data_IF_596413149285
#
_entry.id   IF_596413149285
#
_cell.length_a   1.000
_cell.length_b   1.000
_cell.length_c   1.000
_cell.angle_alpha   90.00
_cell.angle_beta   90.00
_cell.angle_gamma   90.00
#
_symmetry.space_group_name_H-M   'P 1'
#
loop_
_entity.id
_entity.type
_entity.pdbx_description
1 polymer ?
#
# COMPACT_ATOMS: atom_id res chain seq x y z
N UNK A 1 -31.26 19.37 -28.27
CA UNK A 1 -31.81 18.53 -29.39
C UNK A 1 -30.59 17.29 -29.43
N UNK A 2 -30.62 15.92 -28.48
CA UNK A 2 -29.88 14.76 -28.42
C UNK A 2 -29.95 13.76 -29.83
N UNK A 3 -29.13 13.76 -30.78
CA UNK A 3 -29.16 12.94 -31.79
C UNK A 3 -28.79 11.75 -31.43
N UNK A 4 -30.49 11.07 -31.49
CA UNK A 4 -30.90 9.83 -31.43
C UNK A 4 -30.05 8.85 -32.47
N UNK A 5 -29.03 7.78 -31.96
CA UNK A 5 -28.24 7.52 -32.44
C UNK A 5 -28.52 6.39 -33.41
N UNK A 6 -28.59 5.97 -34.59
CA UNK A 6 -29.03 5.10 -35.45
C UNK A 6 -28.45 3.46 -35.30
N UNK A 7 -29.47 2.70 -35.27
CA UNK A 7 -29.36 1.42 -35.27
C UNK A 7 -27.76 0.37 -35.83
N UNK A 8 -27.28 1.16 -36.32
CA UNK A 8 -25.89 0.53 -36.94
C UNK A 8 -24.68 1.30 -36.03
N UNK A 9 -25.07 2.69 -35.56
CA UNK A 9 -24.12 3.16 -34.49
C UNK A 9 -24.03 2.71 -33.09
N UNK A 10 -25.22 2.46 -32.93
CA UNK A 10 -25.18 1.56 -31.52
C UNK A 10 -24.69 0.19 -31.65
N UNK A 11 -25.10 -0.61 -32.78
CA UNK A 11 -24.22 -2.02 -33.60
C UNK A 11 -22.30 -1.70 -32.82
N UNK A 12 -22.39 -0.53 -34.00
CA UNK A 12 -20.55 -0.61 -34.13
C UNK A 12 -19.98 -0.07 -32.93
N UNK A 13 -20.84 0.29 -31.84
CA UNK A 13 -20.39 1.23 -30.30
C UNK A 13 -20.31 -0.03 -29.65
N UNK A 14 -21.18 -1.15 -29.97
CA UNK A 14 -21.00 -2.32 -28.71
C UNK A 14 -20.26 -3.25 -29.10
N UNK A 15 -19.45 -3.46 -30.42
CA UNK A 15 -18.78 -4.82 -31.34
C UNK A 15 -17.62 -3.49 -30.79
N UNK A 16 -17.13 -2.45 -30.98
CA UNK A 16 -15.86 -1.67 -30.18
C UNK A 16 -15.44 -1.71 -28.57
N UNK A 17 -16.51 -1.74 -27.54
CA UNK A 17 -16.72 -1.61 -26.31
C UNK A 17 -16.75 -3.46 -26.40
N UNK A 18 -16.89 -4.34 -26.92
CA UNK A 18 -16.33 -5.55 -26.94
C UNK A 18 -14.66 -6.04 -27.61
N UNK A 19 -14.62 -5.17 -28.11
CA UNK A 19 -12.86 -5.02 -28.79
C UNK A 19 -12.03 -4.71 -27.51
N UNK A 20 -12.77 -3.42 -27.22
CA UNK A 20 -11.45 -2.79 -25.69
C UNK A 20 -11.95 -3.76 -24.82
N UNK A 21 -12.84 -4.11 -24.79
CA UNK A 21 -12.90 -4.86 -23.14
C UNK A 21 -12.14 -6.84 -22.98
N UNK A 22 -12.33 -7.04 -24.17
CA UNK A 22 -11.05 -8.09 -25.15
C UNK A 22 -10.03 -7.72 -25.06
N UNK A 23 -9.60 -6.49 -25.33
CA UNK A 23 -7.99 -6.51 -25.34
C UNK A 23 -7.89 -5.79 -23.81
N UNK A 24 -8.36 -5.04 -22.96
CA UNK A 24 -8.25 -4.99 -21.93
C UNK A 24 -8.09 -5.82 -20.45
N UNK A 25 -8.62 -7.42 -21.36
CA UNK A 25 -8.52 -8.77 -20.11
C UNK A 25 -7.73 -9.31 -20.69
N UNK A 26 -6.97 -9.00 -22.03
CA UNK A 26 -5.76 -9.98 -22.55
C UNK A 26 -4.65 -8.87 -21.85
N UNK A 27 -4.61 -7.68 -22.02
CA UNK A 27 -3.53 -6.94 -21.13
C UNK A 27 -3.44 -7.43 -19.54
N UNK A 28 -4.54 -7.48 -18.77
CA UNK A 28 -4.66 -7.85 -17.71
C UNK A 28 -4.21 -9.27 -17.66
N UNK A 29 -4.24 -10.42 -18.37
CA UNK A 29 -3.42 -11.48 -18.01
C UNK A 29 -2.24 -11.56 -18.17
N UNK A 30 -1.53 -10.67 -19.44
CA UNK A 30 -0.76 -11.00 -19.49
C UNK A 30 0.62 -10.16 -18.23
N UNK A 31 -0.04 -9.12 -17.83
CA UNK A 31 0.21 -8.45 -16.94
C UNK A 31 0.51 -9.64 -15.48
N UNK A 32 -0.62 -10.40 -14.99
CA UNK A 32 -0.66 -11.18 -14.25
C UNK A 32 0.26 -12.22 -14.15
N UNK A 33 0.58 -12.55 -15.46
CA UNK A 33 1.44 -13.68 -15.64
C UNK A 33 3.15 -13.30 -15.67
N UNK A 34 3.22 -11.93 -16.23
CA UNK A 34 4.73 -11.26 -16.00
C UNK A 34 4.78 -11.30 -14.33
N UNK A 35 4.04 -10.56 -13.50
CA UNK A 35 4.34 -10.78 -12.42
C UNK A 35 4.18 -11.59 -11.80
N UNK A 36 3.63 -12.78 -11.86
CA UNK A 36 3.84 -14.26 -11.46
C UNK A 36 5.33 -14.67 -11.93
N UNK A 37 5.89 -14.59 -13.43
CA UNK A 37 6.85 -15.05 -13.59
C UNK A 37 7.89 -14.32 -12.71
N UNK A 38 7.75 -13.16 -12.70
CA UNK A 38 9.36 -12.25 -11.92
C UNK A 38 8.94 -13.08 -10.99
N UNK A 39 7.78 -13.07 -9.49
CA UNK A 39 7.76 -13.52 -8.08
C UNK A 39 8.10 -14.77 -8.07
N UNK A 40 8.42 -15.75 -9.02
CA UNK A 40 8.80 -16.73 -9.14
C UNK A 40 10.43 -16.95 -9.13
N UNK A 41 10.73 -16.16 -9.79
CA UNK A 41 12.21 -15.88 -9.99
C UNK A 41 12.90 -15.68 -8.81
N UNK A 42 12.52 -14.47 -8.03
CA UNK A 42 12.82 -14.23 -6.51
C UNK A 42 12.21 -14.74 -6.00
N UNK A 43 11.42 -15.71 -5.34
CA UNK A 43 10.90 -16.70 -4.71
C UNK A 43 10.46 -17.85 -4.72
N UNK A 44 11.57 -18.68 -4.39
CA UNK A 44 11.78 -19.84 -5.24
C UNK A 44 10.91 -21.51 -4.15
N UNK A 45 9.90 -20.65 -2.90
CA UNK A 45 9.20 -21.45 -2.41
C UNK A 45 7.91 -21.05 -2.55
N UNK A 46 7.36 -20.14 -3.30
CA UNK A 46 6.24 -19.99 -4.06
C UNK A 46 5.85 -20.96 -4.48
N UNK A 47 6.06 -21.75 -5.94
CA UNK A 47 5.81 -22.44 -6.41
C UNK A 47 4.90 -23.56 -5.32
N UNK A 48 6.35 -24.46 -4.80
CA UNK A 48 5.74 -25.80 -3.77
C UNK A 48 4.51 -25.25 -3.30
N UNK A 49 4.92 -23.91 -1.97
CA UNK A 49 3.69 -23.50 -1.35
C UNK A 49 2.35 -23.41 -2.44
N UNK A 50 1.98 -23.20 -3.37
CA UNK A 50 1.01 -22.34 -3.94
C UNK A 50 0.34 -24.04 -4.39
N UNK A 51 1.07 -25.11 -4.38
CA UNK A 51 1.03 -26.70 -4.97
C UNK A 51 0.21 -27.35 -3.96
N UNK A 52 1.27 -27.17 -2.88
CA UNK A 52 0.99 -27.56 -1.43
C UNK A 52 -0.64 -27.24 -0.80
N UNK A 53 -1.03 -25.88 -0.96
CA UNK A 53 -2.16 -25.69 -0.23
C UNK A 53 -3.26 -25.94 -1.20
N UNK A 54 -2.86 -26.09 -2.75
CA UNK A 54 -4.01 -26.61 -3.55
C UNK A 54 -4.59 -27.94 -3.35
N UNK A 55 -3.50 -28.71 -3.54
CA UNK A 55 -3.20 -29.68 -2.96
C UNK A 55 -4.02 -30.52 -2.14
N UNK A 56 -3.87 -29.62 -0.46
CA UNK A 56 -4.33 -30.10 0.98
C UNK A 56 -5.41 -29.50 1.00
N UNK A 57 -6.32 -28.44 0.16
CA UNK A 57 -7.33 -28.06 0.26
C UNK A 57 -8.36 -29.03 -0.97
N UNK A 58 -7.73 -29.44 -2.15
CA UNK A 58 -8.13 -30.59 -2.42
C UNK A 58 -8.77 -31.83 -1.99
N UNK A 59 -7.49 -32.46 -1.13
CA UNK A 59 -7.41 -33.87 -0.72
C UNK A 59 -8.66 -33.35 0.20
N UNK A 60 -8.54 -32.63 1.22
CA UNK A 60 -9.74 -32.16 2.21
C UNK A 60 -10.95 -32.67 1.89
N UNK A 61 -10.93 -31.82 0.75
CA UNK A 61 -12.60 -31.58 -0.06
C UNK A 61 -12.77 -33.11 -0.47
N UNK A 62 -11.73 -34.11 -1.02
CA UNK A 62 -11.89 -35.57 -1.30
C UNK A 62 -12.69 -36.33 -0.10
N UNK A 63 -11.61 -35.87 0.55
CA UNK A 63 -11.71 -36.70 1.89
C UNK A 63 -13.24 -36.53 2.69
N UNK A 64 -13.93 -35.75 2.66
CA UNK A 64 -15.14 -35.11 3.20
C UNK A 64 -16.02 -35.71 2.07
N UNK A 65 -16.02 -35.45 0.85
CA UNK A 65 -16.87 -36.34 0.01
C UNK A 65 -17.19 -37.40 -0.13
N UNK A 66 -15.80 -38.52 0.18
CA UNK A 66 -16.40 -40.06 0.49
C UNK A 66 -16.90 -40.30 1.76
N UNK A 67 -16.77 -39.02 2.91
CA UNK A 67 -17.39 -39.43 4.03
C UNK A 67 -19.04 -39.42 4.06
N UNK A 68 -19.26 -37.94 3.21
CA UNK A 68 -20.71 -38.29 2.80
C UNK A 68 -21.68 -39.07 2.26
N UNK A 69 -20.77 -39.47 1.18
CA UNK A 69 -20.78 -41.07 0.19
C UNK A 69 -22.30 -40.29 -1.05
N UNK A 70 -22.59 -41.07 -1.47
CA UNK A 70 -23.64 -40.32 -2.21
C UNK A 70 -23.71 -39.77 -3.60
N UNK A 71 -24.05 -38.92 -4.41
CA UNK A 71 -24.20 -37.68 -5.47
C UNK A 71 -22.70 -36.51 -4.65
N UNK A 72 -22.89 -36.16 -2.98
CA UNK A 72 -22.21 -35.28 -3.01
C UNK A 72 -20.73 -35.25 -2.81
N UNK A 73 -20.31 -36.35 -3.41
CA UNK A 73 -18.85 -36.32 -3.77
C UNK A 73 -18.28 -35.63 -4.69
N UNK A 74 -19.40 -35.75 -5.96
CA UNK A 74 -18.70 -34.85 -6.88
C UNK A 74 -18.73 -33.59 -6.93
N UNK A 75 -19.70 -33.00 -5.94
CA UNK A 75 -20.09 -31.48 -5.40
C UNK A 75 -18.79 -31.48 -4.86
N UNK A 76 -18.03 -32.14 -3.70
CA UNK A 76 -17.00 -31.62 -3.25
C UNK A 76 -15.87 -32.08 -4.07
N UNK A 77 -16.01 -32.42 -4.97
CA UNK A 77 -14.65 -32.57 -5.63
C UNK A 77 -14.49 -31.38 -6.46
N UNK A 78 -15.60 -31.13 -7.37
CA UNK A 78 -15.59 -29.51 -7.69
C UNK A 78 -15.55 -28.41 -7.06
N UNK A 79 -15.95 -28.53 -5.98
CA UNK A 79 -15.88 -27.41 -4.94
C UNK A 79 -14.42 -27.02 -4.46
N UNK A 80 -13.57 -28.40 -4.38
CA UNK A 80 -12.44 -28.58 -3.88
C UNK A 80 -11.57 -27.84 -4.84
N UNK A 81 -11.60 -28.37 -6.19
CA UNK A 81 -10.59 -27.50 -7.04
C UNK A 81 -10.81 -25.92 -6.97
N UNK A 82 -12.01 -25.14 -7.19
CA UNK A 82 -12.42 -24.33 -7.16
C UNK A 82 -11.51 -23.01 -5.84
N UNK A 83 -12.15 -23.91 -4.56
CA UNK A 83 -11.81 -23.20 -3.05
C UNK A 83 -10.19 -23.82 -3.40
N UNK A 84 -9.42 -24.74 -3.71
CA UNK A 84 -7.87 -25.08 -3.94
C UNK A 84 -7.16 -23.82 -4.67
N UNK A 85 -7.75 -23.45 -6.05
CA UNK A 85 -7.51 -22.42 -6.77
C UNK A 85 -7.73 -21.10 -6.34
N UNK A 86 -8.81 -20.41 -5.55
CA UNK A 86 -8.69 -19.81 -4.33
C UNK A 86 -7.56 -19.50 -3.45
N UNK A 87 -7.60 -20.41 -2.67
CA UNK A 87 -6.61 -20.54 -1.43
C UNK A 87 -5.08 -20.45 -2.49
N UNK A 88 -4.90 -21.28 -3.56
CA UNK A 88 -3.61 -20.78 -4.29
C UNK A 88 -3.40 -19.12 -4.71
N UNK A 89 -4.15 -18.92 -5.17
CA UNK A 89 -4.18 -17.23 -4.97
C UNK A 89 -4.44 -15.80 -4.12
N UNK A 90 -4.46 -17.03 -3.01
CA UNK A 90 -4.30 -16.12 -1.81
C UNK A 90 -2.70 -15.89 -1.45
N UNK A 91 -2.54 -17.23 -1.19
CA UNK A 91 -0.66 -17.64 -1.03
C UNK A 91 -0.06 -16.70 -1.86
N UNK A 92 -0.27 -16.88 -3.22
CA UNK A 92 0.44 -15.78 -3.94
C UNK A 92 0.47 -14.45 -3.83
N UNK A 93 -0.88 -13.97 -3.27
CA UNK A 93 -1.17 -12.68 -2.96
C UNK A 93 -0.56 -12.04 -2.04
N UNK A 94 -0.47 -12.89 -0.83
CA UNK A 94 0.30 -12.13 0.54
C UNK A 94 1.72 -12.56 0.33
N UNK A 95 2.26 -13.70 -0.59
CA UNK A 95 4.00 -13.17 -1.15
C UNK A 95 4.15 -12.69 -1.76
N UNK A 96 3.77 -12.04 -3.08
CA UNK A 96 3.86 -11.21 -3.62
C UNK A 96 3.57 -9.71 -2.89
N UNK A 97 3.19 -9.43 -2.29
CA UNK A 97 2.70 -8.44 -0.74
C UNK A 97 4.11 -8.15 0.01
N UNK A 98 4.62 -9.45 0.70
CA UNK A 98 5.61 -9.29 1.70
C UNK A 98 6.94 -9.07 1.04
N UNK A 99 7.00 -9.62 -0.25
CA UNK A 99 8.14 -8.93 -1.14
C UNK A 99 8.14 -8.08 -1.89
N UNK A 100 6.80 -7.19 -2.31
CA UNK A 100 6.96 -5.84 -2.13
C UNK A 100 7.46 -4.80 -1.44
N UNK A 101 6.93 -5.14 0.00
CA UNK A 101 7.08 -4.69 1.07
C UNK A 101 9.07 -4.88 1.32
N UNK A 102 9.38 -5.69 1.71
CA UNK A 102 10.79 -5.76 1.95
C UNK A 102 11.69 -5.42 0.94
N UNK A 103 11.22 -5.23 -0.26
CA UNK A 103 11.75 -4.55 -1.39
C UNK A 103 12.22 -2.56 -0.85
N UNK A 104 11.19 -2.34 -0.67
CA UNK A 104 10.69 -1.10 -0.26
C UNK A 104 11.64 -0.54 1.32
N UNK A 105 11.76 -2.04 1.71
CA UNK A 105 12.32 -1.62 3.12
C UNK A 105 13.68 -0.87 3.03
N UNK A 106 13.91 0.21 3.66
CA UNK A 106 15.48 0.89 3.49
C UNK A 106 15.57 1.51 2.25
N UNK A 107 14.63 1.51 1.53
CA UNK A 107 14.28 3.07 0.36
C UNK A 107 13.96 4.08 1.18
N UNK A 108 14.04 5.43 0.77
CA UNK A 108 13.73 6.45 0.77
C UNK A 108 12.56 6.56 0.36
N UNK A 109 11.43 7.03 0.83
CA UNK A 109 10.20 7.54 0.54
C UNK A 109 9.05 6.16 0.47
N UNK A 110 9.81 4.70 0.98
CA UNK A 110 8.70 4.14 1.08
C UNK A 110 7.95 4.10 2.08
N UNK A 111 7.93 4.65 3.14
CA UNK A 111 7.09 5.22 4.29
C UNK A 111 5.94 5.72 3.94
N UNK A 112 6.02 6.80 3.42
CA UNK A 112 5.31 8.10 2.05
C UNK A 112 4.33 7.05 1.15
N UNK A 113 5.07 6.10 0.75
CA UNK A 113 4.35 5.37 -0.41
C UNK A 113 3.08 4.33 0.36
N UNK A 114 3.69 3.71 1.01
CA UNK A 114 2.72 2.86 2.52
C UNK A 114 1.70 3.43 2.66
N UNK A 115 1.78 5.07 3.59
CA UNK A 115 0.86 5.56 3.72
C UNK A 115 -0.02 6.42 2.66
N UNK A 116 -0.18 6.77 1.92
CA UNK A 116 -0.91 7.24 0.37
C UNK A 116 -1.58 6.08 0.15
N UNK A 117 -1.27 4.55 0.08
CA UNK A 117 -1.86 3.65 -0.56
C UNK A 117 -3.02 2.78 1.12
N UNK A 118 -3.10 3.33 2.18
CA UNK A 118 -3.74 2.93 3.48
C UNK A 118 -4.43 3.13 2.97
N UNK A 119 -6.25 2.04 3.35
CA UNK A 119 -7.53 2.04 3.33
C UNK A 119 -7.95 2.76 4.96
N UNK A 120 -8.54 3.69 4.31
CA UNK A 120 -9.94 4.35 5.23
C UNK A 120 -9.38 6.54 5.01
N UNK A 121 -9.99 6.63 5.81
CA UNK A 121 -10.21 8.21 5.52
C UNK A 121 -8.87 9.04 6.61
N UNK A 122 -7.66 8.42 5.86
CA UNK A 122 -6.78 9.37 5.86
C UNK A 122 -6.30 10.46 5.44
N UNK A 123 -5.91 11.43 5.98
CA UNK A 123 -5.53 12.48 5.38
C UNK A 123 -3.73 12.92 5.40
N UNK A 124 -2.95 12.70 4.22
CA UNK A 124 -1.34 12.16 4.68
C UNK A 124 -0.86 13.38 4.29
N UNK A 125 -0.07 14.09 4.59
CA UNK A 125 1.13 14.71 4.11
C UNK A 125 2.07 14.34 4.40
N UNK A 126 2.65 13.90 3.11
CA UNK A 126 4.35 13.44 2.76
C UNK A 126 5.59 14.55 2.94
N UNK A 127 6.19 14.06 3.62
CA UNK A 127 7.90 14.87 3.65
C UNK A 127 7.32 16.43 3.97
N UNK A 128 7.02 16.29 5.60
CA UNK A 128 6.50 17.23 6.40
C UNK A 128 8.16 18.07 6.29
N UNK A 129 8.88 17.03 6.93
CA UNK A 129 10.36 17.59 7.35
C UNK A 129 12.11 16.38 6.86
N UNK A 130 12.39 16.67 6.77
CA UNK A 130 13.28 15.73 5.97
C UNK A 130 14.79 16.01 5.90
N UNK A 131 16.07 15.76 5.61
CA UNK A 131 17.31 16.03 5.99
C UNK A 131 18.31 15.62 5.02
N UNK A 132 19.55 15.68 5.27
CA UNK A 132 20.27 15.68 3.85
C UNK A 132 20.57 14.90 4.11
N UNK A 133 20.51 13.73 4.68
CA UNK A 133 20.39 12.17 4.61
C UNK A 133 19.25 11.42 3.72
N UNK A 134 18.15 11.79 3.77
CA UNK A 134 16.90 11.66 3.09
C UNK A 134 15.84 10.84 4.50
N UNK A 135 16.15 11.05 5.74
CA UNK A 135 15.52 10.74 6.30
C UNK A 135 14.53 11.57 6.62
N UNK A 136 13.58 11.24 6.62
CA UNK A 136 12.08 11.76 6.50
C UNK A 136 10.88 11.33 7.04
N UNK A 137 10.30 12.47 7.60
CA UNK A 137 9.00 12.73 8.21
C UNK A 137 7.07 12.73 7.72
N UNK A 138 6.55 12.38 7.84
CA UNK A 138 5.29 11.97 7.06
C UNK A 138 4.27 12.76 8.17
N UNK A 139 3.27 13.25 7.67
CA UNK A 139 2.32 13.42 8.65
C UNK A 139 1.07 13.14 8.20
N UNK A 140 0.62 12.01 9.18
CA UNK A 140 -0.84 11.21 8.75
C UNK A 140 -2.08 11.83 9.90
N UNK A 141 -3.14 12.45 9.41
CA UNK A 141 -4.47 12.93 11.00
C UNK A 141 -5.72 12.27 9.97
N UNK A 142 -5.81 11.16 11.31
CA UNK A 142 -6.72 10.11 11.44
C UNK A 142 -7.82 10.26 12.76
N UNK A 143 -8.58 9.37 12.64
CA UNK A 143 -9.50 9.34 14.35
C UNK A 143 -8.63 9.23 14.81
N UNK A 144 -7.39 8.77 15.51
CA UNK A 144 -6.59 8.53 16.70
C UNK A 144 -6.00 10.08 16.92
N UNK A 145 -5.79 10.96 15.70
CA UNK A 145 -5.50 12.35 16.00
C UNK A 145 -4.63 12.22 14.82
N UNK A 146 -3.28 13.23 15.26
CA UNK A 146 -2.04 13.49 14.03
C UNK A 146 -1.25 12.65 15.03
N UNK A 147 -0.49 12.08 13.73
CA UNK A 147 0.33 10.57 13.36
C UNK A 147 1.69 11.23 12.70
N UNK A 148 2.55 11.64 13.26
CA UNK A 148 3.96 11.54 12.75
C UNK A 148 4.69 10.30 12.36
N UNK A 149 4.88 9.97 11.24
CA UNK A 149 5.72 8.69 10.53
C UNK A 149 6.72 9.12 10.05
N UNK A 150 8.06 8.55 10.92
CA UNK A 150 9.58 8.62 10.83
C UNK A 150 10.03 7.94 9.64
N UNK A 151 10.66 7.67 8.91
CA UNK A 151 11.45 6.98 7.62
C UNK A 151 13.15 7.71 7.64
N UNK A 152 14.06 6.11 8.04
CA UNK A 152 15.59 6.59 8.13
C UNK A 152 16.04 6.10 9.29
N UNK A 153 17.59 6.80 9.85
CA UNK A 153 17.90 6.33 10.63
C UNK A 153 17.57 6.51 12.37
N UNK A 154 16.94 6.05 13.40
CA UNK A 154 16.43 6.08 13.88
C UNK A 154 16.61 7.15 14.99
N UNK A 155 17.75 7.36 15.06
CA UNK A 155 18.80 8.51 15.91
C UNK A 155 18.47 10.36 15.60
N UNK A 156 18.17 9.85 14.01
CA UNK A 156 18.60 11.62 13.59
C UNK A 156 17.02 11.27 12.71
N UNK A 157 15.90 10.62 12.86
CA UNK A 157 14.00 11.10 12.40
C UNK A 157 13.92 11.73 14.06
N UNK A 158 14.45 10.44 15.05
CA UNK A 158 13.67 10.85 16.31
C UNK A 158 13.91 12.35 16.77
N UNK A 159 15.10 13.01 16.28
CA UNK A 159 15.37 14.86 16.52
C UNK A 159 14.48 15.58 15.34
N UNK A 160 13.87 14.92 14.23
CA UNK A 160 13.03 15.42 13.30
C UNK A 160 11.43 15.27 13.97
N UNK A 161 11.29 13.94 14.61
CA UNK A 161 9.84 13.95 15.05
C UNK A 161 9.25 15.20 16.25
N UNK A 162 10.58 15.06 17.24
CA UNK A 162 10.47 16.03 18.36
C UNK A 162 10.23 17.51 17.76
N UNK A 163 10.99 17.67 16.80
CA UNK A 163 10.82 19.14 16.35
C UNK A 163 9.49 19.56 15.43
N UNK A 164 8.52 18.07 14.89
CA UNK A 164 7.46 18.25 14.14
C UNK A 164 6.24 18.40 15.23
N UNK A 165 6.64 17.40 15.92
CA UNK A 165 5.65 16.83 17.44
C UNK A 165 5.61 18.37 17.93
N UNK A 166 6.47 19.51 18.46
CA UNK A 166 6.93 20.63 19.28
C UNK A 166 6.06 21.67 18.55
N UNK A 167 6.21 21.63 17.13
CA UNK A 167 6.01 22.40 16.26
C UNK A 167 4.34 22.68 16.02
N UNK A 168 3.56 21.14 15.92
CA UNK A 168 2.07 20.82 15.55
C UNK A 168 1.38 21.06 17.02
N UNK A 169 2.55 20.85 18.01
CA UNK A 169 1.39 20.52 19.81
C UNK A 169 0.99 21.93 19.71
N UNK A 170 1.27 22.97 19.12
CA UNK A 170 0.63 24.50 19.36
C UNK A 170 -0.34 24.81 18.58
N UNK A 171 -1.15 24.30 17.36
CA UNK A 171 -1.83 24.05 16.70
C UNK A 171 -2.55 22.88 16.97
N UNK A 172 -3.02 21.87 17.39
CA UNK A 172 -3.71 21.06 17.67
C UNK A 172 -4.08 21.09 18.95
N UNK A 173 -4.33 21.78 19.84
CA UNK A 173 -4.46 21.82 21.17
C UNK A 173 -4.57 20.48 21.85
N UNK A 174 -5.65 19.67 22.54
CA UNK A 174 -5.85 18.35 23.15
C UNK A 174 -6.06 17.08 22.38
N UNK A 175 -5.36 17.72 21.19
CA UNK A 175 -5.71 16.52 20.41
C UNK A 175 -4.40 15.39 20.30
N UNK A 176 -4.38 13.97 20.80
CA UNK A 176 -3.40 13.59 20.58
C UNK A 176 -2.44 13.38 19.34
N UNK A 177 -1.29 13.28 19.98
CA UNK A 177 0.35 13.40 18.75
C UNK A 177 0.98 11.97 19.15
N UNK A 178 0.79 11.54 18.16
CA UNK A 178 1.58 9.70 18.47
C UNK A 178 2.83 10.02 16.85
N UNK A 179 3.64 9.31 17.45
CA UNK A 179 5.16 9.24 16.87
C UNK A 179 5.53 7.82 16.75
N UNK A 180 5.63 7.53 15.04
CA UNK A 180 5.90 5.85 14.64
C UNK A 180 6.98 5.83 13.66
N UNK A 181 8.30 5.24 14.06
CA UNK A 181 9.43 5.14 13.03
C UNK A 181 9.32 3.48 13.00
N UNK A 182 9.49 4.09 11.70
CA UNK A 182 9.67 2.98 10.59
C UNK A 182 11.15 1.84 10.90
N UNK A 183 11.32 0.66 10.76
CA UNK A 183 12.24 -0.21 11.07
C UNK A 183 11.91 -1.49 11.25
N UNK A 184 12.98 -1.97 11.49
CA UNK A 184 12.89 -3.68 12.50
C UNK A 184 13.65 -3.59 13.81
N UNK A 185 14.13 -2.78 14.00
CA UNK A 185 14.25 -2.53 15.82
C UNK A 185 13.65 -2.16 16.50
N UNK A 186 14.31 -2.05 17.47
CA UNK A 186 13.28 -2.03 19.10
C UNK A 186 12.44 -0.99 19.54
N UNK A 187 11.35 -0.76 19.38
CA UNK A 187 10.33 0.37 19.25
C UNK A 187 9.92 0.67 17.97
N UNK A 188 10.56 0.21 16.86
CA UNK A 188 9.99 0.60 15.21
C UNK A 188 9.09 -0.72 14.91
N UNK A 189 8.66 0.38 14.12
CA UNK A 189 7.46 -0.50 13.24
C UNK A 189 7.68 -1.16 11.69
N UNK A 190 7.83 -2.21 11.44
CA UNK A 190 7.94 -2.83 10.01
C UNK A 190 7.09 -2.35 9.24
N UNK A 191 7.52 -2.00 7.79
CA UNK A 191 7.08 -1.42 7.17
C UNK A 191 5.46 -2.11 6.81
N UNK A 192 5.73 -3.70 6.49
CA UNK A 192 4.58 -4.15 5.86
C UNK A 192 3.62 -4.27 7.09
N UNK A 193 3.75 -3.88 8.44
CA UNK A 193 2.92 -3.95 9.60
C UNK A 193 2.24 -2.24 9.88
N UNK A 194 2.89 -1.36 9.46
CA UNK A 194 2.33 0.14 9.15
C UNK A 194 0.73 0.17 9.35
N UNK A 195 0.44 0.53 7.88
CA UNK A 195 -1.20 0.28 8.41
C UNK A 195 -1.40 -0.41 9.46
N UNK A 196 -1.37 -1.73 9.73
CA UNK A 196 -2.55 -2.12 10.92
C UNK A 196 -1.67 -1.39 12.16
N UNK A 197 -0.70 -0.87 12.65
CA UNK A 197 -0.45 -0.28 13.61
C UNK A 197 -1.03 1.02 13.93
N UNK A 198 -0.92 1.71 12.69
CA UNK A 198 -1.90 3.01 12.71
C UNK A 198 -3.39 2.60 12.72
N UNK A 199 -4.03 1.72 12.23
CA UNK A 199 -5.55 1.59 12.34
C UNK A 199 -5.86 0.73 13.58
N UNK A 200 -4.84 0.54 14.69
CA UNK A 200 -5.47 0.15 15.78
C UNK A 200 -5.21 0.82 16.89
N UNK A 201 -4.79 1.86 16.59
CA UNK A 201 -4.56 3.28 17.76
C UNK A 201 -6.04 3.72 17.77
N UNK A 202 -6.35 3.70 19.21
CA UNK A 202 -7.03 4.34 19.68
C UNK A 202 -7.85 5.79 19.11
N UNK A 203 -9.79 5.57 18.91
CA UNK A 203 -10.14 6.72 17.70
C UNK A 203 -10.44 7.57 18.71
N UNK A 204 -9.75 9.01 18.99
CA UNK A 204 -10.31 9.98 19.70
C UNK A 204 -10.39 10.94 19.23
N UNK A 205 -10.79 11.17 18.15
CA UNK A 205 -11.78 12.35 17.15
C UNK A 205 -12.37 12.12 16.12
N UNK A 206 -13.16 13.32 15.80
CA UNK A 206 -14.11 12.87 14.49
C UNK A 206 -13.31 13.65 13.20
N UNK A 207 -14.40 12.63 11.96
CA UNK A 207 -13.84 13.20 10.94
C UNK A 207 -13.91 15.32 10.58
N UNK A 208 -15.02 15.18 11.39
CA UNK A 208 -15.16 17.20 11.40
C UNK A 208 -14.11 17.67 11.69
N UNK A 209 -13.11 17.37 13.21
CA UNK A 209 -11.76 17.42 13.54
C UNK A 209 -10.87 17.50 12.64
N UNK A 210 -10.84 16.15 12.44
CA UNK A 210 -9.96 16.07 11.26
C UNK A 210 -9.53 17.05 10.13
N UNK A 211 -10.97 17.20 9.38
CA UNK A 211 -11.30 18.48 8.50
C UNK A 211 -10.21 19.84 8.53
N UNK A 212 -10.82 20.14 10.37
CA UNK A 212 -10.15 21.42 10.72
C UNK A 212 -8.68 21.37 10.80
N UNK A 213 -8.55 19.89 11.27
CA UNK A 213 -6.82 20.06 11.62
C UNK A 213 -6.22 20.25 10.47
N UNK A 214 -6.59 19.30 9.40
CA UNK A 214 -5.91 19.31 7.87
C UNK A 214 -5.78 21.14 7.54
N UNK A 215 -6.74 21.86 7.57
CA UNK A 215 -7.10 23.25 7.31
C UNK A 215 -5.45 23.79 7.49
N UNK A 216 -5.62 23.63 9.33
CA UNK A 216 -4.68 24.11 9.83
C UNK A 216 -3.13 23.92 9.93
N UNK A 217 -3.29 22.61 9.52
CA UNK A 217 -1.52 22.46 9.28
C UNK A 217 -1.42 21.93 7.92
N UNK A 218 -2.34 22.14 7.25
CA UNK A 218 -1.49 22.75 5.63
C UNK A 218 -0.94 24.57 5.44
N UNK A 219 -2.08 25.39 6.49
CA UNK A 219 -1.37 26.45 6.54
C UNK A 219 0.17 26.74 7.10
N UNK A 220 0.17 25.97 8.09
CA UNK A 220 1.61 25.62 8.36
C UNK A 220 2.45 25.54 7.44
N UNK A 221 2.50 24.28 6.36
CA UNK A 221 3.32 23.52 5.45
C UNK A 221 3.77 24.63 4.47
N UNK A 222 2.54 25.40 3.74
CA UNK A 222 2.84 26.27 2.90
C UNK A 222 4.11 27.27 3.08
N UNK A 223 4.41 27.68 4.62
CA UNK A 223 5.48 28.42 4.88
C UNK A 223 6.80 28.27 4.90
N UNK A 224 6.95 26.94 4.35
CA UNK A 224 8.26 25.99 4.20
C UNK A 224 8.59 24.90 2.93
N UNK A 225 7.96 25.15 2.20
CA UNK A 225 7.81 24.80 1.19
C UNK A 225 7.84 22.92 0.84
N UNK A 226 7.02 22.67 -0.15
CA UNK A 226 7.74 20.93 -0.08
C UNK A 226 9.05 20.81 -0.39
N UNK A 227 9.89 19.89 0.58
CA UNK A 227 11.05 19.77 0.74
C UNK A 227 11.26 18.65 -0.74
N UNK A 228 11.57 18.70 -2.03
CA UNK A 228 11.46 18.08 -2.94
C UNK A 228 12.06 16.47 -3.06
N UNK A 229 10.81 16.27 -2.13
CA UNK A 229 11.47 14.71 -2.35
C UNK A 229 10.65 13.70 -3.34
N UNK A 230 11.54 12.86 -4.31
CA UNK A 230 11.35 12.21 -5.30
C UNK A 230 9.94 11.43 -5.10
N UNK A 231 8.44 11.79 -5.73
CA UNK A 231 6.99 10.49 -5.64
C UNK A 231 7.58 9.37 -5.88
N UNK A 232 7.79 8.54 -4.77
CA UNK A 232 7.79 7.30 -4.98
C UNK A 232 9.60 6.71 -4.67
N UNK A 233 9.38 5.17 -4.30
CA UNK A 233 10.66 4.73 -3.49
C UNK A 233 12.21 4.95 -4.77
N UNK A 234 13.37 5.61 -4.02
CA UNK A 234 14.12 6.08 -4.63
C UNK A 234 15.25 4.80 -5.10
N UNK A 235 15.72 4.59 -6.33
CA UNK A 235 16.78 3.28 -6.56
C UNK A 235 17.38 3.45 -5.78
N UNK A 236 18.23 2.20 -5.43
CA UNK A 236 18.95 1.92 -4.38
C UNK A 236 20.61 2.46 -4.84
N UNK A 237 20.55 2.76 -6.07
CA UNK A 237 21.56 3.79 -6.49
C UNK A 237 21.95 5.10 -6.55
N UNK A 238 20.79 6.13 -6.44
CA UNK A 238 20.80 7.41 -6.43
C UNK A 238 21.79 8.00 -5.44
N UNK A 239 23.04 8.44 -6.33
CA UNK A 239 23.90 8.85 -6.05
C UNK A 239 23.41 10.50 -5.44
N UNK A 240 23.57 10.97 -4.66
CA UNK A 240 23.21 12.37 -3.94
C UNK A 240 23.90 13.63 -4.69
N UNK A 241 24.66 13.62 -5.27
CA UNK A 241 25.49 14.65 -6.03
C UNK A 241 24.43 15.37 -7.07
N UNK A 242 23.43 14.41 -7.86
CA UNK A 242 22.77 15.01 -8.98
C UNK A 242 21.76 15.54 -8.60
N UNK A 243 21.51 15.40 -7.57
CA UNK A 243 20.19 15.84 -6.97
C UNK A 243 20.08 17.40 -6.08
N UNK A 244 20.91 17.66 -5.34
CA UNK A 244 21.94 18.78 -5.12
C UNK A 244 21.75 19.87 -6.44
N UNK A 245 22.35 19.44 -7.83
CA UNK A 245 22.64 20.60 -8.75
C UNK A 245 21.46 20.84 -9.63
N UNK A 246 20.17 20.26 -9.45
CA UNK A 246 18.71 20.77 -10.20
C UNK A 246 17.99 22.02 -9.67
N UNK A 247 18.29 21.21 -7.58
CA UNK A 247 17.51 22.09 -6.73
C UNK A 247 18.30 23.85 -6.86
N UNK A 248 19.18 23.97 -7.36
CA UNK A 248 20.19 25.07 -7.06
C UNK A 248 20.23 26.10 -8.77
N UNK A 249 19.77 25.10 -9.29
CA UNK A 249 19.08 25.79 -10.66
C UNK A 249 17.66 26.07 -11.31
N UNK A 250 17.02 25.95 -9.97
CA UNK A 250 15.58 26.97 -9.88
C UNK A 250 15.52 27.76 -8.95
#
# INVERSE_FOLDING_TARGET
>A
MAKTRTPAEVKAAKAEAKATRKAASKQRRTQLWQAFQMQRKEDKMLLPLMIGAFLGVAALSVALGLWMGGFSKYLFIVFGIVLGVLVAFIVFGRRAQKSIYRKAEGQAGAGGWVLDNMRGKWRVTKTVSVNGHFDAVHRVIGRPGVIFVGEGSPARVKQLLAQEKKRTARLVGEVPIYDVIIGDGEGEVPLAKLERHLTKLPVNITTKKMDDLESKLTALGTKLGPAAMPKGPLPAQAKMRGVQRTVRRR
#
